data_IF_385108140665
#
_entry.id   IF_385108140665
#
_cell.length_a   1.000
_cell.length_b   1.000
_cell.length_c   1.000
_cell.angle_alpha   90.00
_cell.angle_beta   90.00
_cell.angle_gamma   90.00
#
_symmetry.space_group_name_H-M   'P 1'
#
loop_
_entity.id
_entity.type
_entity.pdbx_description
1 polymer ?
#
# COMPACT_ATOMS: atom_id res chain seq x y z
N UNK A 1 -7.74 32.03 -9.98
CA UNK A 1 -8.71 31.31 -9.50
C UNK A 1 -8.14 29.96 -9.41
N UNK A 2 -7.30 29.37 -8.30
CA UNK A 2 -6.27 27.93 -8.50
C UNK A 2 -7.83 27.40 -8.20
N UNK A 3 -7.90 25.98 -8.97
CA UNK A 3 -8.80 24.88 -8.31
C UNK A 3 -8.43 24.43 -7.28
N UNK A 4 -9.15 24.29 -6.29
CA UNK A 4 -9.15 23.27 -5.23
C UNK A 4 -8.66 21.65 -5.65
N UNK A 5 -7.56 21.40 -5.04
CA UNK A 5 -7.08 20.36 -5.03
C UNK A 5 -7.93 19.31 -4.16
N UNK A 6 -8.61 18.37 -4.80
CA UNK A 6 -9.20 17.50 -3.50
C UNK A 6 -8.57 16.92 -2.15
N UNK A 7 -8.45 17.16 -1.42
CA UNK A 7 -7.82 16.85 -0.25
C UNK A 7 -7.03 15.11 -0.14
N UNK A 8 -8.32 14.32 -0.37
CA UNK A 8 -8.26 13.04 -0.48
C UNK A 8 -7.29 12.75 -1.62
N UNK A 9 -7.04 13.22 -2.66
CA UNK A 9 -6.51 13.40 -3.94
C UNK A 9 -4.65 13.37 -3.74
N UNK A 10 -4.52 14.51 -2.51
CA UNK A 10 -3.37 15.01 -1.94
C UNK A 10 -2.44 14.05 -1.03
N UNK A 11 -3.58 13.84 0.06
CA UNK A 11 -3.05 12.51 0.92
C UNK A 11 -2.64 11.34 0.09
N UNK A 12 -3.54 10.42 -0.96
CA UNK A 12 -3.22 9.44 -1.52
C UNK A 12 -1.66 9.66 -2.17
N UNK A 13 -1.37 10.79 -3.56
CA UNK A 13 -0.49 11.16 -3.82
C UNK A 13 0.66 11.20 -2.84
N UNK A 14 0.70 11.74 -1.14
CA UNK A 14 1.33 11.82 -0.34
C UNK A 14 1.94 10.52 -0.03
N UNK A 15 0.86 9.53 0.13
CA UNK A 15 1.25 8.33 0.75
C UNK A 15 1.70 7.41 -0.48
N UNK A 16 1.41 7.41 -1.85
CA UNK A 16 2.33 7.16 -2.94
C UNK A 16 3.90 7.54 -2.66
N UNK A 17 4.02 8.76 -2.98
CA UNK A 17 5.25 9.42 -2.94
C UNK A 17 5.96 8.91 -1.51
N UNK A 18 5.13 8.50 -0.63
CA UNK A 18 6.10 7.74 0.74
C UNK A 18 6.64 6.70 0.45
N UNK A 19 5.70 6.01 -0.03
CA UNK A 19 6.08 4.44 -0.38
C UNK A 19 7.09 3.80 -1.20
N UNK A 20 7.62 5.11 -2.26
CA UNK A 20 8.45 4.88 -3.22
C UNK A 20 9.53 5.61 -2.60
N UNK A 21 9.51 5.92 -1.44
CA UNK A 21 11.02 6.38 -0.29
C UNK A 21 11.00 7.82 -0.96
N UNK A 22 10.06 8.51 -1.72
CA UNK A 22 10.28 9.78 -2.10
C UNK A 22 9.74 10.68 -1.09
N UNK A 23 10.44 10.49 0.37
CA UNK A 23 9.83 11.65 1.30
C UNK A 23 10.00 13.27 1.16
N UNK A 24 10.74 13.98 0.28
CA UNK A 24 10.56 14.95 0.06
C UNK A 24 8.93 15.79 -1.00
N UNK A 25 9.06 14.25 -1.97
CA UNK A 25 7.41 15.10 -2.54
C UNK A 25 6.30 14.47 -2.23
N UNK A 26 6.37 12.97 -0.68
CA UNK A 26 5.22 13.12 -0.29
C UNK A 26 4.98 14.41 0.91
N UNK A 27 6.24 14.82 1.58
CA UNK A 27 5.79 16.03 2.17
C UNK A 27 5.05 17.09 1.46
N UNK A 28 5.66 17.35 0.26
CA UNK A 28 4.93 18.52 -0.47
C UNK A 28 3.50 18.21 -0.84
N UNK A 29 2.84 17.14 -0.86
CA UNK A 29 1.34 16.73 -1.31
C UNK A 29 0.35 16.89 0.26
N UNK A 30 1.10 16.51 1.33
CA UNK A 30 0.60 16.54 2.86
C UNK A 30 0.79 17.88 3.40
N UNK A 31 1.67 18.66 2.82
CA UNK A 31 1.37 20.14 3.61
C UNK A 31 0.73 21.20 2.32
N UNK A 32 0.68 20.81 1.21
CA UNK A 32 -0.53 21.33 0.61
C UNK A 32 -1.74 21.15 0.73
N UNK A 33 -2.23 19.73 1.15
CA UNK A 33 -3.24 19.42 2.06
C UNK A 33 -3.81 19.97 3.48
N UNK A 34 -2.29 20.43 4.08
CA UNK A 34 -2.83 21.29 5.68
C UNK A 34 -3.03 22.72 4.94
N UNK A 35 -1.95 23.10 3.91
CA UNK A 35 -2.33 24.51 3.43
C UNK A 35 -4.32 25.08 3.12
N UNK A 36 -4.93 23.66 2.44
CA UNK A 36 -6.04 23.61 2.16
C UNK A 36 -7.08 23.74 3.77
N UNK A 37 -6.69 22.85 4.38
CA UNK A 37 -7.45 22.45 5.59
C UNK A 37 -6.37 22.50 6.87
N UNK A 38 -6.14 23.50 7.39
CA UNK A 38 -5.11 23.54 8.35
C UNK A 38 -5.58 22.63 9.59
N UNK A 39 -6.84 22.24 10.06
CA UNK A 39 -6.97 20.88 11.03
C UNK A 39 -6.71 19.65 10.50
N UNK A 40 -6.33 19.71 9.46
CA UNK A 40 -6.54 18.25 8.57
C UNK A 40 -5.54 16.93 9.22
N UNK A 41 -5.29 16.46 10.46
CA UNK A 41 -5.39 15.32 11.53
C UNK A 41 -3.92 14.34 10.64
N UNK A 42 -5.06 13.92 9.61
CA UNK A 42 -4.41 12.90 9.01
C UNK A 42 -3.22 13.41 8.11
N UNK A 43 -3.23 14.53 7.28
CA UNK A 43 -2.25 15.31 6.92
C UNK A 43 -1.06 15.53 7.45
N UNK A 44 -0.94 16.42 8.63
CA UNK A 44 -0.23 16.14 10.31
C UNK A 44 0.11 14.90 10.84
N UNK A 45 -0.32 14.57 10.78
CA UNK A 45 0.14 13.04 11.10
C UNK A 45 0.99 12.13 10.01
N UNK A 46 0.94 12.30 8.61
CA UNK A 46 1.72 11.72 7.64
C UNK A 46 2.59 12.29 7.52
N UNK A 47 3.06 14.07 8.09
CA UNK A 47 4.20 14.26 7.92
C UNK A 47 5.47 14.52 9.73
N UNK A 48 4.43 14.23 10.84
CA UNK A 48 4.76 13.66 12.05
C UNK A 48 5.67 12.32 11.47
N UNK A 49 4.89 11.28 11.09
CA UNK A 49 5.74 10.11 10.70
C UNK A 49 6.61 9.92 9.73
N UNK A 50 6.65 10.51 8.65
CA UNK A 50 7.80 11.18 8.07
C UNK A 50 8.80 11.87 8.37
N UNK A 51 8.68 12.63 9.34
CA UNK A 51 9.87 13.59 9.64
C UNK A 51 10.42 13.52 11.14
N UNK A 52 9.22 12.90 11.71
CA UNK A 52 9.54 12.75 13.49
C UNK A 52 9.13 14.12 13.98
N UNK A 53 8.74 15.05 13.30
CA UNK A 53 8.47 16.53 13.84
C UNK A 53 7.22 16.55 13.78
N UNK A 54 6.58 16.96 15.24
CA UNK A 54 5.17 17.37 15.45
C UNK A 54 4.64 18.93 15.31
N UNK A 55 3.89 18.84 13.71
CA UNK A 55 3.19 19.86 13.26
C UNK A 55 2.26 20.38 14.26
N UNK A 56 2.26 21.86 14.78
CA UNK A 56 1.65 22.44 15.10
C UNK A 56 -0.07 23.04 14.70
N UNK A 57 -1.11 21.76 15.08
CA UNK A 57 -2.13 21.84 14.85
C UNK A 57 -2.77 22.71 15.34
N UNK A 58 -3.39 24.01 14.95
CA UNK A 58 -4.12 25.33 15.97
C UNK A 58 -5.08 24.78 16.87
N UNK A 59 -5.37 24.75 17.98
CA UNK A 59 -5.91 24.33 18.62
C UNK A 59 -7.37 24.25 18.94
N UNK A 60 -7.54 25.82 18.32
CA UNK A 60 -8.70 26.81 18.11
C UNK A 60 -8.96 25.90 17.00
N UNK A 61 -9.07 25.35 15.91
CA UNK A 61 -9.13 24.95 14.84
C UNK A 61 -9.84 23.26 14.53
N UNK A 62 -8.68 22.78 15.41
CA UNK A 62 -9.25 21.48 16.01
C UNK A 62 -10.44 20.96 16.63
N UNK A 63 -10.31 22.36 17.93
CA UNK A 63 -11.76 22.33 18.78
C UNK A 63 -13.12 22.74 17.81
N UNK A 64 -12.98 23.48 16.74
CA UNK A 64 -13.98 23.93 15.51
C UNK A 64 -14.57 22.29 15.10
N UNK A 65 -13.43 21.52 14.84
CA UNK A 65 -14.14 20.16 14.00
C UNK A 65 -14.57 19.24 15.24
N UNK A 66 -14.35 19.75 16.55
CA UNK A 66 -14.10 18.67 17.87
C UNK A 66 -15.82 19.06 18.57
N UNK A 67 -16.82 20.30 17.70
CA UNK A 67 -17.51 20.61 18.26
C UNK A 67 -18.93 19.43 18.26
N UNK A 68 -18.76 18.94 16.94
CA UNK A 68 -20.07 18.32 16.76
C UNK A 68 -19.95 16.72 16.46
N UNK A 69 -18.59 15.85 16.83
CA UNK A 69 -18.39 14.45 17.40
C UNK A 69 -18.33 14.17 18.37
N UNK A 70 -19.69 13.10 18.81
CA UNK A 70 -19.57 12.79 20.25
C UNK A 70 -18.17 12.21 20.30
N UNK A 71 -18.22 12.83 21.99
CA UNK A 71 -16.70 12.29 22.59
C UNK A 71 -16.61 10.71 22.88
N UNK A 72 -15.51 9.98 21.48
CA UNK A 72 -15.72 8.62 21.84
C UNK A 72 -13.89 9.17 22.22
N UNK A 73 -13.34 7.77 22.72
CA UNK A 73 -11.65 7.46 23.91
C UNK A 73 -10.87 8.35 22.93
N UNK A 74 -9.88 8.79 23.82
CA UNK A 74 -8.59 9.13 23.02
C UNK A 74 -8.42 8.37 21.77
N UNK A 75 -7.67 9.44 20.88
CA UNK A 75 -7.12 8.84 19.46
C UNK A 75 -6.03 8.11 18.93
N UNK A 76 -5.72 7.22 19.94
CA UNK A 76 -4.54 6.68 19.88
C UNK A 76 -4.33 5.32 20.23
N UNK A 77 -5.87 4.50 20.84
CA UNK A 77 -6.15 3.05 20.99
C UNK A 77 -6.24 2.45 19.34
N UNK A 78 -5.50 2.29 19.08
CA UNK A 78 -5.26 1.68 17.75
C UNK A 78 -5.68 -0.03 17.99
N UNK A 79 -6.27 -0.52 16.89
CA UNK A 79 -6.72 -1.75 17.18
C UNK A 79 -5.58 -2.98 17.34
N UNK A 80 -5.42 -4.12 17.78
CA UNK A 80 -4.43 -5.21 17.91
C UNK A 80 -4.24 -5.27 16.10
N UNK A 81 -4.99 -5.56 15.49
CA UNK A 81 -4.68 -5.55 13.85
C UNK A 81 -3.94 -4.64 13.06
N UNK A 82 -3.91 -3.19 13.59
CA UNK A 82 -3.87 -2.26 13.28
C UNK A 82 -2.10 -2.21 13.74
N UNK A 83 -1.69 -2.52 14.93
CA UNK A 83 -0.45 -2.78 15.40
C UNK A 83 -0.01 -3.78 15.06
N UNK A 84 -0.07 -4.84 14.82
CA UNK A 84 0.62 -6.01 14.06
C UNK A 84 0.18 -5.28 12.23
N UNK A 85 -0.08 -5.02 11.57
CA UNK A 85 0.10 -4.15 10.59
C UNK A 85 1.69 -3.18 10.54
N UNK A 86 1.52 -2.22 11.27
CA UNK A 86 2.90 -1.41 11.89
C UNK A 86 4.09 -2.57 12.45
N UNK A 87 3.86 -3.49 12.80
CA UNK A 87 5.03 -4.56 13.31
C UNK A 87 5.44 -5.48 11.66
N UNK A 88 4.47 -5.81 11.19
CA UNK A 88 4.75 -6.34 9.66
C UNK A 88 5.56 -5.55 8.70
N UNK A 89 4.57 -4.28 8.78
CA UNK A 89 5.05 -3.20 7.92
C UNK A 89 6.38 -2.88 7.98
N UNK A 90 7.52 -2.89 9.42
CA UNK A 90 8.94 -2.60 10.30
C UNK A 90 9.51 -4.00 9.36
N UNK A 91 9.24 -4.84 9.45
CA UNK A 91 9.82 -6.35 8.96
C UNK A 91 9.77 -6.30 7.80
N UNK A 92 9.11 -5.74 6.91
CA UNK A 92 9.12 -5.49 5.74
C UNK A 92 8.48 -6.75 4.92
N UNK A 93 7.59 -7.42 5.61
CA UNK A 93 6.15 -8.44 5.55
C UNK A 93 5.44 -7.55 5.63
N UNK A 94 5.19 -6.78 3.51
CA UNK A 94 4.14 -6.23 3.21
C UNK A 94 2.84 -7.30 3.26
N UNK A 95 2.67 -8.12 2.45
CA UNK A 95 1.28 -8.76 2.39
C UNK A 95 0.62 -9.26 3.62
N UNK A 96 1.39 -9.44 4.63
CA UNK A 96 1.05 -9.81 6.30
C UNK A 96 0.54 -8.36 6.32
N UNK A 97 0.98 -7.21 6.31
CA UNK A 97 0.85 -6.12 7.10
C UNK A 97 -0.53 -5.54 5.94
N UNK A 98 -0.52 -5.45 5.04
CA UNK A 98 -2.13 -5.17 4.39
C UNK A 98 -3.32 -5.96 4.59
N UNK A 99 -3.05 -7.34 5.18
CA UNK A 99 -3.63 -8.12 6.06
C UNK A 99 -4.68 -7.95 7.24
N UNK A 100 -3.56 -7.16 7.82
CA UNK A 100 -3.78 -6.67 8.80
C UNK A 100 -4.11 -5.40 9.00
N UNK A 101 -3.97 -4.11 8.27
CA UNK A 101 -4.28 -3.20 8.18
C UNK A 101 -5.42 -3.36 7.62
N UNK A 102 -6.34 -4.06 6.27
CA UNK A 102 -7.32 -4.78 6.23
C UNK A 102 -8.57 -5.26 7.12
N UNK A 103 -7.94 -6.01 8.41
CA UNK A 103 -8.54 -6.18 9.25
C UNK A 103 -9.05 -5.40 9.87
N UNK A 104 -8.45 -4.05 10.39
CA UNK A 104 -8.28 -2.98 11.31
C UNK A 104 -9.04 -2.01 10.50
N UNK A 105 -9.05 -2.13 9.16
CA UNK A 105 -10.51 -1.09 8.38
C UNK A 105 -11.19 -1.94 8.08
N UNK A 106 -11.96 -3.17 8.40
CA UNK A 106 -13.05 -3.99 8.80
C UNK A 106 -13.97 -3.47 10.02
N UNK A 107 -12.95 -3.21 10.94
CA UNK A 107 -13.63 -3.32 12.21
C UNK A 107 -13.84 -1.54 12.32
N UNK A 108 -13.06 -0.63 11.85
CA UNK A 108 -13.71 0.91 11.55
C UNK A 108 -12.95 1.59 10.44
N UNK A 109 -13.81 1.44 9.42
CA UNK A 109 -14.01 1.82 8.09
C UNK A 109 -13.64 3.70 7.95
N UNK A 110 -14.14 3.98 9.30
CA UNK A 110 -13.79 5.38 9.21
C UNK A 110 -12.63 5.64 10.05
N UNK A 111 -12.03 4.63 10.40
CA UNK A 111 -10.90 5.30 11.07
C UNK A 111 -9.89 6.01 10.20
N UNK A 112 -8.64 7.05 10.06
CA UNK A 112 -8.92 8.30 9.20
C UNK A 112 -7.19 7.23 9.00
N UNK A 113 -6.66 6.35 9.68
CA UNK A 113 -5.31 6.26 9.52
C UNK A 113 -5.43 4.38 8.69
N UNK A 114 -6.11 3.99 9.17
CA UNK A 114 -6.22 2.32 8.60
C UNK A 114 -6.32 2.62 6.78
N UNK A 115 -7.08 2.59 6.20
CA UNK A 115 -7.03 2.71 4.58
C UNK A 115 -5.52 3.33 4.15
N UNK A 116 -4.88 4.12 4.60
CA UNK A 116 -3.47 4.98 3.92
C UNK A 116 -2.58 3.91 4.45
N UNK A 117 -2.60 3.32 5.12
CA UNK A 117 -1.14 1.91 5.68
C UNK A 117 -1.42 0.62 4.90
N UNK A 118 -2.74 0.67 4.79
CA UNK A 118 -2.81 -0.72 3.65
C UNK A 118 -2.63 0.30 2.46
N UNK A 119 -2.80 1.18 1.55
CA UNK A 119 -1.71 1.80 0.64
C UNK A 119 -0.90 1.42 0.92
N UNK A 120 0.22 1.95 1.68
CA UNK A 120 1.85 1.84 1.71
C UNK A 120 1.84 0.72 1.94
N UNK A 121 1.37 -0.04 2.33
CA UNK A 121 2.00 -1.55 2.63
C UNK A 121 1.60 -2.14 0.71
N UNK A 122 0.79 -1.44 0.05
CA UNK A 122 0.45 -1.86 -0.68
C UNK A 122 1.74 -1.75 -2.23
N UNK A 123 1.56 -0.30 -2.01
CA UNK A 123 2.78 0.47 -2.99
C UNK A 123 4.34 -0.19 -2.31
N UNK A 124 4.21 -0.35 -1.52
CA UNK A 124 5.78 -1.19 -1.15
C UNK A 124 5.75 -2.94 -1.53
N UNK A 125 4.90 -3.19 -1.55
CA UNK A 125 4.70 -4.81 -2.18
C UNK A 125 4.84 -4.76 -3.95
N UNK A 126 4.46 -3.79 -4.48
CA UNK A 126 4.61 -3.34 -5.66
C UNK A 126 5.99 -3.03 -6.08
N UNK A 127 6.16 -2.21 -5.49
CA UNK A 127 7.59 -1.46 -5.76
C UNK A 127 8.84 -2.77 -5.59
N UNK A 128 8.86 -3.35 -4.71
CA UNK A 128 9.09 -4.96 -4.17
C UNK A 128 9.36 -5.78 -5.22
N UNK A 129 7.91 -6.05 -5.66
CA UNK A 129 8.23 -6.62 -7.47
C UNK A 129 8.45 -6.33 -8.27
N UNK A 130 8.48 -4.79 -8.41
CA UNK A 130 8.81 -4.38 -9.54
C UNK A 130 10.44 -4.17 -9.41
N UNK A 131 11.06 -4.28 -8.34
CA UNK A 131 12.73 -4.37 -8.12
C UNK A 131 13.33 -5.74 -8.22
N UNK A 132 12.38 -6.88 -8.04
CA UNK A 132 12.72 -8.20 -8.04
C UNK A 132 12.74 -8.33 -9.55
N UNK A 133 11.42 -7.95 -10.55
CA UNK A 133 11.46 -8.77 -11.86
C UNK A 133 12.04 -7.49 -12.86
N UNK A 134 12.06 -6.27 -12.62
CA UNK A 134 12.45 -4.92 -13.48
C UNK A 134 12.19 -5.56 -14.83
N UNK A 135 13.00 -4.65 -16.11
CA UNK A 135 12.16 -5.83 -17.50
C UNK A 135 12.63 -6.71 -18.23
N UNK A 136 12.93 -7.45 -16.74
CA UNK A 136 12.99 -9.24 -17.32
C UNK A 136 11.81 -9.63 -18.08
N UNK A 137 11.45 -11.04 -18.41
CA UNK A 137 10.59 -11.54 -18.27
C UNK A 137 10.71 -12.58 -17.88
N UNK A 138 9.75 -12.96 -16.92
CA UNK A 138 9.97 -13.94 -15.68
C UNK A 138 9.31 -15.28 -16.58
N UNK A 139 9.78 -16.28 -15.49
CA UNK A 139 9.76 -17.70 -15.86
C UNK A 139 10.09 -18.34 -14.74
N UNK A 140 8.88 -19.77 -14.97
CA UNK A 140 8.96 -20.53 -13.77
C UNK A 140 9.98 -21.57 -13.72
N UNK A 141 10.35 -21.29 -11.79
CA UNK A 141 11.33 -21.93 -11.69
C UNK A 141 11.58 -23.53 -11.29
N UNK A 142 9.70 -24.26 -11.52
CA UNK A 142 9.44 -25.36 -11.49
C UNK A 142 8.64 -25.80 -12.94
N UNK A 143 8.64 -26.65 -13.26
CA UNK A 143 7.51 -27.28 -14.14
C UNK A 143 5.68 -27.14 -13.43
N UNK A 144 4.79 -26.42 -14.25
CA UNK A 144 3.67 -26.09 -13.75
C UNK A 144 3.18 -27.29 -13.51
N UNK A 145 3.28 -28.64 -13.72
CA UNK A 145 2.41 -29.89 -13.15
C UNK A 145 2.74 -29.95 -11.38
N UNK A 146 3.74 -29.14 -11.08
CA UNK A 146 4.30 -29.59 -9.95
C UNK A 146 3.66 -28.08 -8.64
N UNK A 147 2.96 -27.01 -9.75
CA UNK A 147 2.10 -25.98 -9.26
C UNK A 147 0.87 -26.38 -8.88
N UNK A 148 0.16 -26.72 -10.18
CA UNK A 148 -1.04 -26.82 -10.44
C UNK A 148 -2.02 -28.18 -9.53
N UNK A 149 -1.22 -28.96 -9.17
CA UNK A 149 -1.63 -29.77 -7.69
C UNK A 149 -0.96 -29.13 -6.14
N UNK A 150 -1.17 -28.32 -6.13
CA UNK A 150 -0.68 -27.79 -4.93
C UNK A 150 -1.53 -27.62 -4.53
N UNK A 151 -2.22 -27.63 -3.18
CA UNK A 151 -3.14 -27.39 -2.15
C UNK A 151 -3.52 -25.79 -2.16
N UNK A 152 -2.35 -25.09 -2.04
CA UNK A 152 -2.41 -23.40 -1.78
C UNK A 152 -2.42 -22.76 -2.81
N UNK A 153 -2.92 -23.33 -3.83
CA UNK A 153 -3.02 -22.92 -5.54
C UNK A 153 -4.78 -22.59 -5.91
N UNK A 154 -5.02 -21.10 -5.85
CA UNK A 154 -6.60 -21.04 -6.13
C UNK A 154 -6.07 -20.97 -8.07
N UNK A 155 -7.74 -20.74 -8.15
CA UNK A 155 -7.80 -20.09 -9.76
C UNK A 155 -7.47 -19.07 -10.23
N UNK A 156 -7.39 -17.85 -9.67
CA UNK A 156 -6.17 -16.69 -9.86
C UNK A 156 -5.16 -17.18 -10.10
N UNK A 157 -4.09 -17.70 -8.95
CA UNK A 157 -3.03 -18.38 -9.35
C UNK A 157 -3.00 -19.36 -10.73
N UNK A 158 -3.43 -19.94 -11.19
CA UNK A 158 -3.51 -20.59 -11.97
C UNK A 158 -3.70 -19.46 -13.58
N UNK A 159 -4.62 -18.61 -13.20
CA UNK A 159 -3.98 -17.50 -14.46
C UNK A 159 -2.90 -16.64 -14.64
N UNK A 160 -2.66 -16.28 -13.49
CA UNK A 160 -1.05 -15.33 -13.46
C UNK A 160 -0.21 -16.94 -13.59
N UNK A 161 -0.10 -18.10 -13.02
CA UNK A 161 0.88 -18.71 -13.87
C UNK A 161 0.45 -19.27 -14.85
N UNK A 162 -0.23 -18.96 -15.84
CA UNK A 162 -0.31 -19.45 -17.40
C UNK A 162 -0.14 -18.51 -17.89
N UNK A 163 0.41 -17.13 -17.36
CA UNK A 163 1.11 -16.06 -18.19
C UNK A 163 2.34 -15.84 -18.11
N UNK A 164 2.97 -16.85 -16.83
CA UNK A 164 4.47 -16.65 -16.78
C UNK A 164 5.29 -18.04 -17.74
N UNK A 165 5.61 -17.56 -18.52
CA UNK A 165 6.44 -18.09 -20.24
C UNK A 165 7.74 -17.92 -19.84
N UNK A 166 7.88 -16.51 -19.82
CA UNK A 166 9.17 -16.32 -19.88
C UNK A 166 9.37 -15.42 -21.37
N UNK A 167 8.69 -15.04 -21.94
CA UNK A 167 8.38 -13.74 -23.17
C UNK A 167 7.71 -12.51 -22.91
N UNK A 168 7.04 -12.75 -21.51
CA UNK A 168 6.28 -11.31 -21.00
C UNK A 168 7.18 -10.74 -19.94
N UNK A 169 7.08 -8.88 -20.07
CA UNK A 169 7.39 -8.38 -18.91
C UNK A 169 6.31 -8.65 -17.75
N UNK A 170 6.97 -7.51 -16.98
CA UNK A 170 5.90 -7.11 -15.88
C UNK A 170 4.99 -6.39 -16.55
N UNK A 171 5.11 -5.66 -16.88
CA UNK A 171 3.91 -4.93 -17.46
C UNK A 171 2.86 -5.51 -18.09
N UNK A 172 3.71 -6.30 -19.12
CA UNK A 172 2.83 -7.08 -19.97
C UNK A 172 1.56 -8.08 -18.81
N UNK A 173 2.31 -8.62 -18.01
CA UNK A 173 1.50 -9.65 -16.99
C UNK A 173 0.71 -8.82 -16.43
N UNK A 174 0.53 -7.87 -15.97
CA UNK A 174 -0.19 -6.81 -15.09
C UNK A 174 -1.37 -6.57 -15.72
N UNK A 175 -0.81 -6.03 -17.25
CA UNK A 175 -1.92 -5.97 -18.31
C UNK A 175 -2.78 -6.94 -18.88
N UNK A 176 -2.15 -8.23 -18.65
CA UNK A 176 -2.92 -9.44 -20.01
C UNK A 176 -3.49 -9.92 -19.04
N UNK A 177 -3.18 -10.11 -17.32
CA UNK A 177 -3.95 -10.93 -16.36
C UNK A 177 -5.57 -10.54 -16.21
N UNK A 178 -6.32 -11.25 -15.86
CA UNK A 178 -7.82 -11.01 -16.03
C UNK A 178 -8.06 -10.02 -14.11
N UNK A 179 -7.06 -10.52 -13.73
CA UNK A 179 -7.43 -10.08 -12.36
C UNK A 179 -7.20 -8.76 -12.15
N UNK A 180 -7.46 -7.43 -10.63
CA UNK A 180 -7.30 -6.76 -10.99
C UNK A 180 -5.89 -6.76 -10.93
N UNK A 181 -5.49 -5.29 -10.67
CA UNK A 181 -3.73 -5.37 -11.26
C UNK A 181 -2.94 -5.37 -9.80
N UNK A 182 -3.60 -5.47 -8.65
CA UNK A 182 -2.44 -5.35 -7.26
C UNK A 182 -3.08 -7.18 -6.75
N UNK A 183 -4.13 -7.74 -7.06
CA UNK A 183 -4.21 -9.09 -7.07
C UNK A 183 -3.52 -9.85 -7.82
N UNK A 184 -2.80 -9.15 -9.36
CA UNK A 184 -1.69 -9.72 -10.03
C UNK A 184 -0.04 -10.03 -9.23
N UNK A 185 -0.26 -8.08 -8.71
CA UNK A 185 0.96 -8.22 -7.98
C UNK A 185 1.09 -8.96 -6.96
N UNK A 186 0.03 -8.72 -5.64
CA UNK A 186 0.23 -9.89 -4.82
C UNK A 186 0.68 -11.12 -5.37
N UNK A 187 0.29 -11.83 -6.03
CA UNK A 187 0.33 -13.64 -6.62
C UNK A 187 1.60 -13.55 -7.02
N UNK A 188 2.19 -12.53 -7.79
CA UNK A 188 3.77 -12.61 -8.19
C UNK A 188 4.71 -12.60 -6.82
N UNK A 189 4.61 -11.50 -5.99
CA UNK A 189 5.11 -11.62 -4.72
C UNK A 189 5.39 -12.49 -3.96
N UNK A 190 4.11 -13.09 -3.62
CA UNK A 190 4.00 -14.65 -3.12
C UNK A 190 5.35 -15.92 -3.90
N UNK A 191 4.57 -15.58 -5.23
CA UNK A 191 5.40 -16.91 -5.90
C UNK A 191 6.97 -16.83 -6.14
N UNK A 192 7.72 -15.18 -6.09
CA UNK A 192 9.06 -15.03 -6.13
C UNK A 192 9.01 -15.68 -3.98
N UNK A 193 8.76 -14.89 -3.54
CA UNK A 193 9.40 -15.38 -2.19
C UNK A 193 9.15 -16.38 -2.18
N UNK A 194 8.44 -17.31 -2.48
CA UNK A 194 8.29 -18.73 -2.39
C UNK A 194 9.53 -19.25 -3.85
N UNK A 195 9.70 -19.13 -4.49
CA UNK A 195 11.21 -19.19 -5.59
C UNK A 195 10.28 -19.74 -6.40
N UNK A 196 9.27 -19.51 -7.07
CA UNK A 196 8.70 -20.59 -7.72
C UNK A 196 8.64 -19.93 -9.46
N UNK A 197 9.16 -18.61 -9.25
CA UNK A 197 9.32 -17.69 -10.79
C UNK A 197 10.77 -17.00 -10.20
N UNK A 198 11.10 -16.62 -11.38
CA UNK A 198 12.44 -16.08 -11.32
C UNK A 198 12.62 -15.21 -12.59
N UNK A 199 13.51 -14.21 -12.18
CA UNK A 199 13.77 -13.29 -13.38
C UNK A 199 14.18 -13.77 -14.54
N UNK A 200 13.81 -13.89 -15.75
CA UNK A 200 14.16 -14.16 -17.14
C UNK A 200 14.98 -13.59 -17.76
N UNK A 201 15.50 -13.72 -19.37
CA UNK A 201 16.64 -13.05 -20.16
C UNK A 201 15.70 -11.44 -19.94
N UNK A 202 16.53 -10.49 -20.14
CA UNK A 202 16.13 -9.42 -21.02
C UNK A 202 15.94 -9.14 -21.97
N UNK A 203 14.59 -8.72 -23.24
CA UNK A 203 15.00 -8.96 -24.44
C UNK A 203 15.57 -8.50 -25.33
#
# INVERSE_FOLDING_TARGET
MTAKDNIQELLERGLHYYGLGEVPRALSYWQRALEQEPGNRTAAEYIEIATGQSMPVSAEEAAAVEKDRPVEEPLLSFSPDFLEGQQRLLSGDWAGAIRAFEAAFDQDPDHPLYHPHVELARARLIKEVADQLGDSMPKLAVPISQLINRKDMTQEDGFVLSLINGDLSLSDLVSLSPLPRFTTYQILHRLLAERLIVAGGNP
#
